data_IF_070611258365
#
_entry.id   IF_070611258365
#
_cell.length_a   1.000
_cell.length_b   1.000
_cell.length_c   1.000
_cell.angle_alpha   90.00
_cell.angle_beta   90.00
_cell.angle_gamma   90.00
#
_symmetry.space_group_name_H-M   'P 1'
#
loop_
_entity.id
_entity.type
_entity.pdbx_description
1 polymer ?
#
# COMPACT_ATOMS: atom_id res chain seq x y z
N UNK A 1 -23.43 6.54 14.48
CA UNK A 1 -23.16 7.33 12.57
C UNK A 1 -22.20 6.80 12.30
N UNK A 2 -22.00 5.35 11.72
CA UNK A 2 -21.10 4.77 11.41
C UNK A 2 -20.40 4.98 9.96
N UNK A 3 -19.47 6.05 10.15
CA UNK A 3 -18.44 6.75 8.97
C UNK A 3 -17.78 5.44 8.10
N UNK A 4 -18.52 5.24 7.01
CA UNK A 4 -18.29 4.12 5.90
C UNK A 4 -16.69 4.61 5.85
N UNK A 5 -15.61 3.93 6.76
CA UNK A 5 -14.34 4.11 6.63
C UNK A 5 -14.03 3.28 4.97
N UNK A 6 -14.78 2.67 3.79
CA UNK A 6 -14.03 2.22 3.44
C UNK A 6 -13.19 3.11 2.29
N UNK A 7 -12.34 2.65 1.09
CA UNK A 7 -11.36 3.01 0.22
C UNK A 7 -12.36 3.33 -0.97
N UNK A 8 -12.67 4.36 -0.98
CA UNK A 8 -13.00 4.66 -2.36
C UNK A 8 -12.19 4.29 -3.70
N UNK A 9 -12.77 3.49 -4.77
CA UNK A 9 -12.50 2.54 -5.85
C UNK A 9 -11.84 3.84 -6.84
N UNK A 10 -12.43 4.68 -6.67
CA UNK A 10 -12.07 5.80 -7.70
C UNK A 10 -10.67 6.53 -7.22
N UNK A 11 -10.69 6.72 -5.85
CA UNK A 11 -9.25 7.38 -4.90
C UNK A 11 -8.19 6.52 -5.26
N UNK A 12 -8.63 4.68 -5.03
CA UNK A 12 -7.60 3.99 -5.34
C UNK A 12 -6.92 3.91 -6.90
N UNK A 13 -8.07 3.91 -7.42
CA UNK A 13 -7.57 3.56 -8.91
C UNK A 13 -6.81 5.03 -9.33
N UNK A 14 -6.97 6.38 -8.79
CA UNK A 14 -6.39 7.14 -9.06
C UNK A 14 -4.78 7.60 -7.99
N UNK A 15 -4.72 7.17 -7.45
CA UNK A 15 -3.24 6.83 -7.09
C UNK A 15 -2.31 5.67 -7.25
N UNK A 16 -2.83 4.38 -8.00
CA UNK A 16 -2.17 3.10 -8.69
C UNK A 16 -2.25 3.97 -10.34
N UNK A 17 -2.76 4.81 -10.98
CA UNK A 17 -2.14 5.84 -12.23
C UNK A 17 -1.21 6.53 -11.62
N UNK A 18 -0.66 7.05 -10.53
CA UNK A 18 -0.11 8.33 -10.22
C UNK A 18 1.08 7.65 -9.72
N UNK A 19 1.11 6.58 -9.00
CA UNK A 19 2.40 5.59 -8.93
C UNK A 19 2.89 4.77 -10.15
N UNK A 20 2.06 4.67 -11.10
CA UNK A 20 2.63 3.95 -12.49
C UNK A 20 3.14 5.22 -13.49
N UNK A 21 3.19 6.47 -13.43
CA UNK A 21 3.64 7.56 -13.96
C UNK A 21 4.76 7.91 -12.91
N UNK A 22 4.92 7.34 -11.89
CA UNK A 22 5.98 7.50 -11.43
C UNK A 22 6.54 8.23 -10.30
N UNK A 23 4.99 8.67 -9.77
CA UNK A 23 4.80 10.00 -8.48
C UNK A 23 5.07 9.57 -7.49
N UNK A 24 5.97 10.36 -6.68
CA UNK A 24 6.06 10.12 -5.54
C UNK A 24 4.98 10.15 -4.36
N UNK A 25 5.02 8.97 -3.60
CA UNK A 25 3.72 9.08 -2.96
C UNK A 25 3.66 9.17 -1.53
N UNK A 26 2.40 10.04 -1.00
CA UNK A 26 2.27 10.61 0.61
C UNK A 26 2.12 9.05 1.09
N UNK A 27 2.05 9.05 2.58
CA UNK A 27 1.64 8.30 3.86
C UNK A 27 0.33 8.06 3.61
N UNK A 28 -0.65 9.29 3.24
CA UNK A 28 -1.98 8.88 2.93
C UNK A 28 -2.19 7.55 1.67
N UNK A 29 -1.63 8.39 0.89
CA UNK A 29 -1.80 7.72 -0.38
C UNK A 29 -1.44 5.88 -0.26
N UNK A 30 -0.65 5.86 -0.02
CA UNK A 30 -0.31 4.19 0.91
C UNK A 30 -0.86 3.56 1.74
N UNK A 31 -1.74 4.47 2.63
CA UNK A 31 -2.92 3.50 3.09
C UNK A 31 -3.85 3.21 2.66
N UNK A 32 -4.39 3.62 2.00
CA UNK A 32 -5.49 3.72 0.34
C UNK A 32 -4.73 2.58 -0.22
N UNK A 33 -3.71 2.51 -0.87
CA UNK A 33 -3.03 1.28 -1.61
C UNK A 33 -2.95 -0.02 -0.89
N UNK A 34 -2.59 0.13 0.19
CA UNK A 34 -2.36 -1.09 1.09
C UNK A 34 -3.73 -1.84 1.87
N UNK A 35 -4.63 -0.69 1.75
CA UNK A 35 -6.32 -1.12 2.30
C UNK A 35 -6.40 -2.47 2.76
N UNK A 36 -6.87 -3.31 3.34
CA UNK A 36 -7.53 -4.29 3.99
C UNK A 36 -8.54 -5.16 2.94
N UNK A 37 -8.73 -6.22 2.75
CA UNK A 37 -9.27 -7.13 2.14
C UNK A 37 -11.30 -6.97 2.38
N UNK A 38 -11.26 -6.04 3.46
CA UNK A 38 -12.54 -5.37 3.90
C UNK A 38 -12.93 -3.61 3.39
N UNK A 39 -11.77 -3.59 2.49
CA UNK A 39 -12.12 -2.67 2.08
C UNK A 39 -10.98 -1.25 2.73
N UNK A 40 -11.32 -1.52 4.35
CA UNK A 40 -10.81 -0.33 4.75
C UNK A 40 -8.84 0.07 4.54
N UNK A 41 -8.88 1.14 4.83
CA UNK A 41 -7.21 1.85 4.64
C UNK A 41 -6.25 0.96 6.10
N UNK A 42 -5.48 0.40 4.76
CA UNK A 42 -4.05 0.42 6.56
C UNK A 42 -3.88 1.72 7.26
N UNK A 43 -3.78 1.43 8.66
CA UNK A 43 -3.21 2.45 9.13
C UNK A 43 -2.39 2.86 9.70
N UNK A 44 -1.96 4.75 9.70
CA UNK A 44 -0.86 5.23 9.52
C UNK A 44 -0.04 3.97 10.59
N UNK A 45 -0.02 3.89 11.85
CA UNK A 45 0.88 3.56 12.23
C UNK A 45 1.60 2.66 11.44
N UNK A 46 0.67 1.45 10.76
CA UNK A 46 1.25 0.20 10.60
C UNK A 46 2.25 0.52 9.32
N UNK A 47 1.91 1.57 8.22
CA UNK A 47 2.32 2.35 6.88
C UNK A 47 3.85 2.97 7.42
N UNK A 48 3.77 3.75 8.28
CA UNK A 48 5.09 4.35 9.04
C UNK A 48 5.57 3.44 9.69
N UNK A 49 5.64 1.95 10.18
CA UNK A 49 6.72 0.77 10.88
C UNK A 49 7.25 0.43 9.41
N UNK A 50 6.30 0.29 8.41
CA UNK A 50 6.84 -0.43 7.27
C UNK A 50 7.71 0.69 6.44
N UNK A 51 7.58 1.82 7.05
CA UNK A 51 8.68 2.77 5.59
C UNK A 51 9.66 2.70 6.97
N UNK A 52 9.86 2.62 7.66
CA UNK A 52 10.94 2.96 8.79
C UNK A 52 11.46 1.41 9.33
N UNK A 53 10.97 0.34 9.46
CA UNK A 53 11.46 -0.94 9.67
C UNK A 53 11.55 -1.76 8.31
N UNK A 54 10.98 -1.51 7.16
CA UNK A 54 10.60 -1.89 6.09
C UNK A 54 9.47 -3.15 6.31
N UNK A 55 9.19 -3.22 4.37
CA UNK A 55 7.59 -4.42 5.10
C UNK A 55 8.55 -6.30 5.24
N UNK A 56 7.71 -6.91 5.59
CA UNK A 56 7.99 -8.45 5.66
C UNK A 56 7.26 -9.35 4.78
N UNK A 57 8.27 -10.66 4.31
CA UNK A 57 7.12 -10.89 3.32
C UNK A 57 7.96 -12.79 3.35
N UNK A 58 7.68 -13.80 4.47
CA UNK A 58 8.83 -14.40 4.83
C UNK A 58 9.62 -14.18 5.39
N UNK A 59 10.41 -14.95 4.67
CA UNK A 59 12.37 -14.49 4.35
C UNK A 59 12.46 -12.98 4.04
N UNK A 60 12.11 -12.58 2.84
CA UNK A 60 12.10 -11.54 2.61
C UNK A 60 11.51 -10.34 3.06
N UNK A 61 12.85 -9.06 2.82
CA UNK A 61 12.46 -8.02 3.43
C UNK A 61 12.13 -6.97 2.18
N UNK A 62 11.59 -5.85 2.11
CA UNK A 62 11.33 -4.92 1.43
C UNK A 62 11.59 -3.70 1.91
N UNK A 63 12.74 -2.50 1.49
CA UNK A 63 13.07 -1.25 2.05
C UNK A 63 12.53 0.02 1.12
N UNK A 64 11.10 0.29 1.54
CA UNK A 64 10.58 1.84 0.83
C UNK A 64 11.32 2.88 1.18
N UNK A 65 12.47 3.64 0.59
CA UNK A 65 12.82 4.87 0.19
C UNK A 65 11.78 5.68 0.36
N UNK A 66 12.84 6.72 1.42
CA UNK A 66 11.44 8.00 1.31
C UNK A 66 12.13 9.41 1.40
N UNK A 67 11.66 10.42 0.93
CA UNK A 67 12.02 11.83 1.06
C UNK A 67 11.30 12.57 2.32
N UNK A 68 11.79 13.78 2.86
CA UNK A 68 10.61 14.54 3.26
C UNK A 68 10.27 15.69 2.82
N UNK A 69 9.12 16.18 2.48
CA UNK A 69 8.72 17.14 1.40
C UNK A 69 8.44 18.39 2.29
N UNK A 70 7.95 19.70 1.65
CA UNK A 70 8.15 20.54 2.40
C UNK A 70 7.46 20.62 3.89
N UNK A 71 6.41 20.28 3.75
CA UNK A 71 5.10 19.64 5.13
C UNK A 71 5.59 19.05 6.16
N UNK A 72 6.83 18.67 5.49
CA UNK A 72 7.80 17.58 6.96
C UNK A 72 6.67 15.78 6.76
N UNK A 73 6.21 15.73 5.29
CA UNK A 73 5.24 14.68 5.27
C UNK A 73 6.25 13.42 4.61
N UNK A 74 6.52 12.13 4.56
CA UNK A 74 7.22 11.56 3.77
C UNK A 74 6.59 10.82 2.68
N UNK A 75 7.47 11.10 1.23
CA UNK A 75 7.24 11.26 0.10
C UNK A 75 7.75 10.16 -0.42
N UNK A 76 7.21 8.60 -0.58
CA UNK A 76 7.51 7.13 -0.34
C UNK A 76 7.87 7.17 -2.00
N UNK A 77 9.07 6.28 -2.57
CA UNK A 77 9.96 5.74 -4.12
C UNK A 77 8.18 5.21 -4.64
N UNK A 78 8.31 5.61 -5.90
CA UNK A 78 7.41 4.35 -6.13
C UNK A 78 7.61 3.07 -6.73
N UNK A 79 8.63 2.93 -7.21
CA UNK A 79 9.38 1.49 -7.35
C UNK A 79 9.28 0.70 -6.37
N UNK A 80 9.40 1.37 -5.14
CA UNK A 80 9.96 0.53 -4.03
C UNK A 80 8.11 0.28 -3.25
N UNK A 81 7.08 1.51 -3.90
CA UNK A 81 5.75 1.19 -3.11
C UNK A 81 5.39 -0.18 -4.14
N UNK A 82 5.41 -0.05 -5.54
CA UNK A 82 5.26 -1.01 -6.41
C UNK A 82 5.58 -2.65 -6.27
N UNK A 83 7.06 -2.14 -5.90
CA UNK A 83 7.76 -3.98 -5.31
C UNK A 83 7.16 -4.29 -4.32
N UNK A 84 6.35 -3.64 -3.10
CA UNK A 84 5.97 -4.21 -1.82
C UNK A 84 4.44 -4.44 -2.14
N UNK A 85 3.46 -3.60 -2.98
CA UNK A 85 2.39 -3.84 -3.80
C UNK A 85 2.45 -5.55 -4.56
N UNK A 86 3.11 -5.82 -5.05
CA UNK A 86 3.74 -6.60 -6.09
C UNK A 86 3.58 -8.17 -5.24
N UNK A 87 4.90 -8.17 -4.31
CA UNK A 87 4.55 -9.08 -3.23
C UNK A 87 3.48 -9.44 -2.92
N UNK A 88 2.78 -8.52 -1.92
CA UNK A 88 1.55 -8.03 -1.30
C UNK A 88 0.58 -8.42 -2.39
N UNK A 89 0.22 -8.53 -3.61
CA UNK A 89 -0.50 -9.61 -4.72
C UNK A 89 -0.34 -10.99 -4.72
N UNK A 90 1.38 -11.41 -4.88
CA UNK A 90 1.10 -12.83 -4.64
C UNK A 90 0.91 -13.59 -3.66
N UNK A 91 0.88 -12.80 -2.16
CA UNK A 91 0.01 -13.34 -1.08
C UNK A 91 -1.39 -13.67 -1.27
N UNK A 92 -2.17 -12.89 -1.91
CA UNK A 92 -3.11 -12.67 -1.55
C UNK A 92 -3.62 -13.70 -2.91
N UNK A 93 -2.88 -13.99 -3.71
CA UNK A 93 -3.00 -14.69 -4.57
C UNK A 93 -2.59 -16.25 -4.41
N UNK A 94 -1.58 -16.75 -3.47
CA UNK A 94 -1.51 -17.76 -2.84
C UNK A 94 -2.39 -18.09 -1.83
N UNK A 95 -2.80 -17.48 -1.15
CA UNK A 95 -4.30 -17.65 -0.75
C UNK A 95 -5.33 -18.20 -1.59
N UNK A 96 -5.26 -17.59 -2.69
CA UNK A 96 -6.50 -18.09 -3.37
C UNK A 96 -6.42 -18.98 -4.39
N UNK A 97 -5.81 -20.19 -4.23
CA UNK A 97 -5.64 -21.54 -5.30
C UNK A 97 -7.14 -20.94 -6.11
N UNK A 98 -6.53 -21.28 -7.75
CA UNK A 98 -7.56 -21.79 -8.63
C UNK A 98 -8.29 -22.86 -7.98
N UNK A 99 -9.53 -22.83 -7.81
CA UNK A 99 -10.45 -23.44 -7.56
C UNK A 99 -12.02 -22.69 -6.56
N UNK A 100 -12.10 -22.28 -7.63
CA UNK A 100 -13.82 -22.21 -7.01
C UNK A 100 -14.73 -23.05 -6.68
N UNK A 101 -15.27 -24.00 -5.85
CA UNK A 101 -16.49 -23.98 -6.26
C UNK A 101 -17.58 -23.83 -4.88
N UNK A 102 -18.71 -22.96 -5.02
CA UNK A 102 -19.58 -22.77 -4.22
C UNK A 102 -19.52 -21.67 -3.16
#
# INVERSE_FOLDING_TARGET
MGSDDRVDERERADIEQRLHDGEWLKVGDLMTLFANPNGKPASRSSVDRWITKGVRFGRKRLVIRYQIDPSGERLCHPEDVEAVLSESRKIRSADHPDGIPE
#
